data_IF_775827449648
#
_entry.id   IF_775827449648
#
_cell.length_a   1.000
_cell.length_b   1.000
_cell.length_c   1.000
_cell.angle_alpha   90.00
_cell.angle_beta   90.00
_cell.angle_gamma   90.00
#
_symmetry.space_group_name_H-M   'P 1'
#
loop_
_entity.id
_entity.type
_entity.pdbx_description
1 polymer ?
#
# COMPACT_ATOMS: atom_id res chain seq x y z
N UNK A 1 12.88 -3.64 -12.20
CA UNK A 1 11.55 -3.71 -12.76
C UNK A 1 10.97 -3.39 -11.17
N UNK A 2 9.26 -2.90 -11.64
CA UNK A 2 8.51 -2.85 -10.25
C UNK A 2 8.20 -4.39 -9.66
N UNK A 3 7.85 -4.97 -8.47
CA UNK A 3 7.74 -5.56 -7.71
C UNK A 3 6.18 -6.28 -8.36
N UNK A 4 6.37 -7.63 -8.86
CA UNK A 4 4.81 -8.42 -9.66
C UNK A 4 5.09 -9.85 -8.67
N UNK A 5 3.68 -9.49 -8.15
CA UNK A 5 3.47 -11.04 -7.56
C UNK A 5 2.63 -12.11 -8.06
N UNK A 6 2.41 -11.81 -9.24
CA UNK A 6 1.63 -12.86 -9.94
C UNK A 6 2.35 -14.06 -9.47
N UNK A 7 3.25 -14.44 -9.25
CA UNK A 7 3.92 -16.27 -8.88
C UNK A 7 3.26 -16.55 -7.31
N UNK A 8 3.08 -15.69 -6.77
CA UNK A 8 2.41 -15.46 -5.03
C UNK A 8 1.49 -15.39 -4.99
N UNK A 9 0.62 -14.79 -5.74
CA UNK A 9 -1.10 -14.46 -5.88
C UNK A 9 -1.57 -15.63 -5.09
N UNK A 10 -1.96 -17.03 -5.22
CA UNK A 10 -2.37 -17.79 -5.09
C UNK A 10 -2.46 -18.13 -3.82
N UNK A 11 -1.38 -18.13 -2.83
CA UNK A 11 -1.45 -18.53 -1.73
C UNK A 11 -0.73 -17.31 -1.05
N UNK A 12 -0.59 -15.91 -1.16
CA UNK A 12 -0.08 -14.64 -0.65
C UNK A 12 -0.99 -14.56 0.71
N UNK A 13 -2.41 -14.77 0.18
CA UNK A 13 -3.06 -14.47 1.81
C UNK A 13 -3.12 -15.54 2.84
N UNK A 14 -2.83 -16.60 2.61
CA UNK A 14 -2.91 -17.50 3.36
C UNK A 14 -1.20 -17.50 4.29
N UNK A 15 0.10 -17.47 3.29
CA UNK A 15 0.97 -17.14 3.51
C UNK A 15 1.85 -15.98 4.54
N UNK A 16 0.58 -14.85 4.24
CA UNK A 16 0.85 -13.52 5.21
C UNK A 16 0.07 -13.86 6.45
N UNK A 17 -0.87 -14.42 6.63
CA UNK A 17 -1.75 -14.82 7.83
C UNK A 17 -1.37 -16.22 8.41
N UNK A 18 -0.29 -16.79 7.95
CA UNK A 18 0.28 -17.56 9.11
C UNK A 18 1.81 -16.80 9.34
N UNK A 19 2.35 -16.32 8.85
CA UNK A 19 3.42 -15.40 9.31
C UNK A 19 3.00 -14.21 10.40
N UNK A 20 1.74 -13.29 10.09
CA UNK A 20 1.05 -11.62 10.45
C UNK A 20 0.15 -12.18 10.95
N UNK A 21 -0.50 -13.16 11.31
CA UNK A 21 -2.14 -13.30 11.67
C UNK A 21 -2.60 -12.29 10.89
N UNK A 22 -3.44 -11.61 11.67
CA UNK A 22 -4.41 -10.32 11.19
C UNK A 22 -3.30 -9.31 11.59
N UNK A 23 -2.10 -8.99 11.16
CA UNK A 23 -1.37 -7.83 11.72
C UNK A 23 -1.09 -7.03 10.40
N UNK A 24 -0.81 -7.52 9.13
CA UNK A 24 -0.91 -6.63 7.81
C UNK A 24 -2.25 -6.14 7.76
N UNK A 25 -3.56 -7.01 8.09
CA UNK A 25 -5.42 -6.17 7.99
C UNK A 25 -5.00 -5.48 8.61
N UNK A 26 -4.89 -5.42 10.02
CA UNK A 26 -5.37 -4.63 10.97
C UNK A 26 -4.65 -3.29 11.01
N UNK A 27 -2.95 -3.18 10.22
CA UNK A 27 -2.27 -2.29 10.05
C UNK A 27 -3.03 -1.21 8.80
N UNK A 28 -2.69 -2.21 7.50
CA UNK A 28 -3.60 -1.35 6.47
C UNK A 28 -4.73 -0.48 6.51
N UNK A 29 -5.68 -0.94 7.44
CA UNK A 29 -7.23 -0.30 7.85
C UNK A 29 -7.35 0.21 8.89
N UNK A 30 -6.36 0.32 9.94
CA UNK A 30 -6.14 1.36 11.08
C UNK A 30 -6.66 2.80 10.62
N UNK A 31 -6.59 3.10 9.86
CA UNK A 31 -6.52 4.63 9.50
C UNK A 31 -7.52 4.98 8.72
N UNK A 32 -8.40 4.15 8.00
CA UNK A 32 -9.28 4.51 7.07
C UNK A 32 -10.44 4.97 7.38
N UNK A 33 -11.00 5.27 8.35
CA UNK A 33 -11.70 6.32 9.35
C UNK A 33 -11.84 7.51 9.38
N UNK A 34 -10.50 7.94 8.26
CA UNK A 34 -10.08 9.16 8.31
C UNK A 34 -10.49 9.43 6.62
N UNK A 35 -10.73 8.12 6.29
CA UNK A 35 -11.21 8.54 4.77
C UNK A 35 -12.19 10.33 4.91
N UNK A 36 -12.27 10.91 4.43
CA UNK A 36 -13.56 11.66 4.26
C UNK A 36 -14.77 11.05 3.20
N UNK A 37 -15.95 11.30 3.51
CA UNK A 37 -17.22 10.97 2.88
C UNK A 37 -17.29 11.79 1.65
N UNK A 38 -17.60 10.71 0.53
CA UNK A 38 -17.45 11.44 -1.32
C UNK A 38 -16.05 11.65 -1.39
N UNK A 39 -14.94 10.93 -0.99
CA UNK A 39 -14.03 11.09 -1.26
C UNK A 39 -13.47 10.44 -2.99
N UNK A 40 -12.47 11.21 -3.80
CA UNK A 40 -11.59 9.83 -4.50
C UNK A 40 -10.66 9.74 -4.07
N UNK A 41 -10.28 8.43 -4.04
CA UNK A 41 -8.96 7.52 -3.27
C UNK A 41 -8.44 7.17 -4.32
N UNK A 42 -7.57 6.93 -4.65
CA UNK A 42 -6.50 6.63 -5.26
C UNK A 42 -5.51 4.81 -4.07
N UNK A 43 -5.77 3.71 -4.54
CA UNK A 43 -5.10 2.43 -4.03
C UNK A 43 -4.01 2.23 -4.63
N UNK A 44 -3.00 2.18 -4.41
CA UNK A 44 -1.74 2.19 -5.20
C UNK A 44 -1.06 0.42 -4.71
N UNK A 45 -0.99 -0.93 -5.00
CA UNK A 45 -0.53 -1.50 -4.93
C UNK A 45 -1.57 -2.11 -4.35
N UNK A 46 -2.65 -2.26 -4.08
CA UNK A 46 -3.62 -2.87 -3.11
C UNK A 46 -3.80 -4.42 -3.28
N UNK A 47 -3.31 -5.28 -4.14
CA UNK A 47 -2.97 -6.91 -3.92
C UNK A 47 -4.49 -7.53 -4.16
N UNK A 48 -4.47 -8.44 -3.55
CA UNK A 48 -5.86 -9.08 -3.73
C UNK A 48 -6.88 -8.62 -3.12
N UNK A 49 -7.06 -6.81 -2.94
CA UNK A 49 -7.75 -6.23 -2.97
C UNK A 49 -8.57 -6.32 -1.29
N UNK A 50 -7.94 -6.79 -0.04
CA UNK A 50 -8.87 -6.87 0.93
C UNK A 50 -9.19 -5.36 1.63
N UNK A 51 -8.11 -4.60 1.37
CA UNK A 51 -8.50 -3.16 1.80
C UNK A 51 -9.56 -2.50 1.11
N UNK A 52 -10.36 -3.35 -0.51
CA UNK A 52 -11.48 -2.84 -0.42
C UNK A 52 -12.83 -3.20 0.64
N UNK A 53 -12.64 -4.16 0.57
CA UNK A 53 -13.51 -5.29 1.97
C UNK A 53 -13.59 -4.02 3.37
N UNK A 54 -12.30 -3.99 4.09
CA UNK A 54 -12.06 -3.07 5.10
C UNK A 54 -12.40 -1.82 4.88
N UNK A 55 -12.28 -0.90 3.67
CA UNK A 55 -12.54 0.57 3.75
C UNK A 55 -14.39 0.43 3.58
N UNK A 56 -15.01 -1.01 2.68
CA UNK A 56 -16.25 -1.11 2.83
C UNK A 56 -16.97 -1.06 4.09
N UNK A 57 -16.74 -1.58 4.65
CA UNK A 57 -16.96 -1.97 6.34
C UNK A 57 -17.20 -0.26 6.77
N UNK A 58 -16.63 0.83 7.07
CA UNK A 58 -16.30 1.78 7.67
C UNK A 58 -16.79 2.69 6.31
N UNK A 59 -16.67 2.58 4.98
CA UNK A 59 -17.36 3.29 4.14
C UNK A 59 -18.53 2.79 3.21
N UNK A 60 -19.53 2.37 3.62
CA UNK A 60 -20.56 1.65 2.60
C UNK A 60 -21.25 1.93 1.45
N UNK A 61 -20.90 3.31 1.13
CA UNK A 61 -21.43 4.05 -0.24
C UNK A 61 -20.39 5.40 -0.24
N UNK A 62 -20.32 5.77 -1.71
CA UNK A 62 -20.08 7.31 -1.42
C UNK A 62 -18.78 7.63 -2.00
N UNK A 63 -17.92 6.75 -1.95
CA UNK A 63 -16.06 6.91 -2.84
C UNK A 63 -15.91 6.72 -3.66
N UNK A 64 -15.44 7.24 -4.53
CA UNK A 64 -14.75 7.08 -6.14
C UNK A 64 -13.19 6.22 -5.86
N UNK A 65 -13.06 5.00 -6.15
CA UNK A 65 -11.91 3.90 -5.42
C UNK A 65 -11.23 3.90 -7.12
N UNK A 66 -9.95 4.85 -7.15
CA UNK A 66 -9.55 4.01 -8.12
C UNK A 66 -8.39 3.44 -7.70
N UNK A 67 -8.25 1.92 -8.30
CA UNK A 67 -7.89 0.38 -7.76
C UNK A 67 -6.22 0.19 -8.80
N UNK A 68 -5.42 0.36 -8.43
CA UNK A 68 -3.99 0.50 -9.32
C UNK A 68 -3.36 -0.63 -8.97
N UNK A 69 -2.91 -2.07 -9.40
CA UNK A 69 -2.39 -3.00 -9.28
C UNK A 69 -1.43 -3.68 -10.63
N UNK A 70 -0.44 -3.64 -10.36
CA UNK A 70 0.41 -4.29 -11.47
C UNK A 70 0.62 -5.87 -12.05
N UNK A 71 0.01 -6.81 -10.53
CA UNK A 71 0.21 -8.17 -10.85
C UNK A 71 -1.62 -8.28 -11.70
N UNK A 72 -2.10 -9.05 -13.06
CA UNK A 72 -2.90 -9.32 -13.20
C UNK A 72 -3.49 -9.99 -12.27
N UNK A 73 -2.94 -11.30 -11.82
CA UNK A 73 -3.67 -12.00 -10.65
C UNK A 73 -4.22 -11.77 -9.34
N UNK A 74 -3.45 -10.61 -8.97
CA UNK A 74 -3.71 -10.45 -8.13
C UNK A 74 -5.54 -9.10 -8.32
N UNK A 75 -4.65 -8.57 -9.26
CA UNK A 75 -6.44 -7.60 -10.13
C UNK A 75 -7.20 -8.57 -9.85
N UNK A 76 -7.39 -10.05 -10.89
CA UNK A 76 -8.73 -11.10 -10.61
C UNK A 76 -9.16 -10.93 -9.23
N UNK A 77 -8.44 -11.18 -7.92
CA UNK A 77 -8.50 -11.28 -6.83
C UNK A 77 -9.59 -10.21 -6.47
N UNK A 78 -9.02 -9.32 -7.08
CA UNK A 78 -9.33 -7.51 -6.08
C UNK A 78 -10.69 -7.68 -6.45
N UNK A 79 -11.09 -7.84 -7.91
CA UNK A 79 -12.27 -7.56 -8.77
C UNK A 79 -13.59 -8.62 -8.16
N UNK A 80 -12.88 -9.78 -7.26
CA UNK A 80 -14.33 -10.04 -6.59
C UNK A 80 -14.29 -9.86 -4.91
N UNK A 81 -13.86 -9.06 -4.82
CA UNK A 81 -14.08 -8.44 -3.52
C UNK A 81 -15.34 -7.30 -3.02
N UNK A 82 -16.20 -7.29 -1.57
CA UNK A 82 -17.07 -6.66 -1.90
C UNK A 82 -16.92 -5.58 -1.76
N UNK A 83 -17.11 -4.30 -2.44
CA UNK A 83 -17.01 -3.07 -2.26
C UNK A 83 -18.38 -2.05 -1.96
N UNK A 84 -19.45 -2.59 -1.54
CA UNK A 84 -20.42 -2.35 -1.44
C UNK A 84 -21.27 -1.63 -2.42
N UNK A 85 -21.95 -0.33 -1.82
CA UNK A 85 -22.11 0.73 -3.30
C UNK A 85 -20.99 1.90 -3.32
N UNK A 86 -19.77 1.67 -3.00
CA UNK A 86 -18.48 2.26 -3.58
C UNK A 86 -18.28 2.50 -5.30
N UNK A 87 -17.82 3.17 -5.78
CA UNK A 87 -17.50 2.94 -7.47
C UNK A 87 -16.20 3.02 -7.27
N UNK A 88 -15.65 1.24 -8.07
CA UNK A 88 -13.95 1.25 -7.94
C UNK A 88 -14.07 0.99 -9.49
N UNK A 89 -13.03 2.06 -9.95
CA UNK A 89 -12.28 1.62 -11.23
C UNK A 89 -10.67 1.32 -10.99
N UNK A 90 -10.52 -0.36 -12.20
CA UNK A 90 -9.49 -0.95 -11.98
C UNK A 90 -8.66 -0.87 -12.55
N UNK A 91 -7.24 -0.72 -12.75
CA UNK A 91 -6.51 -0.09 -13.35
C UNK A 91 -5.41 -1.37 -13.38
N UNK A 92 -4.86 -1.99 -14.53
CA UNK A 92 -4.01 -3.30 -13.97
C UNK A 92 -2.66 -2.92 -14.81
N UNK A 93 -1.48 -2.16 -14.35
CA UNK A 93 -0.26 -1.14 -14.60
C UNK A 93 0.32 -0.55 -13.54
N UNK A 94 1.66 -0.60 -13.85
CA UNK A 94 2.49 0.12 -12.68
C UNK A 94 1.78 1.58 -12.73
N UNK A 95 1.48 1.85 -11.59
CA UNK A 95 1.27 2.82 -10.84
C UNK A 95 1.83 3.92 -11.72
N UNK A 96 3.04 4.41 -11.91
CA UNK A 96 3.57 5.28 -12.71
C UNK A 96 3.41 5.43 -14.18
N UNK A 97 2.77 4.47 -14.40
CA UNK A 97 1.86 3.55 -16.06
C UNK A 97 0.65 4.21 -16.52
N UNK A 98 -0.12 4.57 -15.05
CA UNK A 98 -1.50 4.28 -15.07
C UNK A 98 -2.44 5.11 -16.21
N UNK A 99 -1.83 6.02 -16.31
CA UNK A 99 -2.28 6.95 -17.23
C UNK A 99 -3.19 8.16 -16.17
N UNK A 100 -3.00 8.00 -14.75
CA UNK A 100 -3.86 8.88 -14.36
C UNK A 100 -3.16 10.35 -14.32
N UNK A 101 -4.27 11.64 -14.17
CA UNK A 101 -4.13 12.68 -14.24
C UNK A 101 -5.57 13.32 -13.41
N UNK A 102 -5.97 13.07 -12.63
CA UNK A 102 -7.13 13.30 -11.63
C UNK A 102 -6.71 13.47 -10.02
N UNK A 103 -6.60 14.66 -9.75
CA UNK A 103 -5.96 14.77 -7.97
C UNK A 103 -7.20 13.62 -7.15
N UNK A 104 -6.38 13.41 -6.34
CA UNK A 104 -7.09 12.47 -5.55
C UNK A 104 -7.12 13.50 -4.04
N UNK A 105 -7.79 12.54 -3.28
CA UNK A 105 -8.58 13.25 -1.82
C UNK A 105 -7.57 12.35 -0.86
N UNK A 106 -7.49 11.38 -0.90
CA UNK A 106 -6.90 10.19 -0.41
C UNK A 106 -5.76 9.29 -1.20
N UNK A 107 -4.69 9.14 -0.90
CA UNK A 107 -3.82 7.95 -1.30
C UNK A 107 -3.42 6.90 -0.16
N UNK A 108 -3.88 5.66 -0.79
CA UNK A 108 -3.32 4.81 0.23
C UNK A 108 -2.58 3.93 -0.51
N UNK A 109 -1.76 3.20 0.24
CA UNK A 109 -0.36 2.32 -0.34
C UNK A 109 -0.11 1.39 0.94
N UNK A 110 -0.49 0.20 0.58
CA UNK A 110 -0.75 -0.66 2.01
C UNK A 110 0.59 -1.46 1.45
N UNK A 111 1.61 -1.80 2.07
CA UNK A 111 2.83 -2.31 1.46
C UNK A 111 3.36 -2.32 0.64
N UNK A 112 3.17 -1.26 -0.47
CA UNK A 112 3.53 -0.87 -1.84
C UNK A 112 4.77 -0.52 -1.75
N UNK A 113 5.57 0.52 -0.46
CA UNK A 113 6.77 1.18 -1.21
C UNK A 113 7.88 1.03 -0.54
N UNK A 114 7.47 0.13 0.50
CA UNK A 114 8.86 -1.13 1.13
C UNK A 114 9.25 -1.95 0.03
N UNK A 115 8.53 -2.16 -0.71
CA UNK A 115 8.60 -3.63 -2.16
C UNK A 115 9.58 -2.77 -3.48
N UNK A 116 9.52 -1.36 -3.32
CA UNK A 116 10.38 -0.99 -4.45
C UNK A 116 11.87 -1.10 -4.27
N UNK A 117 12.53 -1.15 -5.21
CA UNK A 117 13.96 -0.83 -5.18
C UNK A 117 13.96 0.84 -5.40
N UNK A 118 15.07 1.30 -5.19
CA UNK A 118 15.28 2.95 -5.28
C UNK A 118 14.59 3.48 -6.31
N UNK A 119 14.94 2.95 -7.62
CA UNK A 119 15.13 3.54 -8.72
C UNK A 119 13.19 3.90 -9.10
N UNK A 120 12.80 2.69 -9.03
CA UNK A 120 11.48 2.66 -8.53
C UNK A 120 10.97 3.29 -7.87
N UNK A 121 11.00 3.42 -6.33
CA UNK A 121 10.38 4.28 -5.30
C UNK A 121 10.64 5.52 -5.59
N UNK A 122 11.58 6.23 -6.41
CA UNK A 122 11.64 7.67 -6.50
C UNK A 122 10.53 8.31 -7.54
N UNK A 123 10.24 7.35 -9.03
CA UNK A 123 9.13 7.35 -9.44
C UNK A 123 8.09 7.15 -8.99
N UNK A 124 7.63 6.17 -8.26
CA UNK A 124 6.12 6.17 -7.88
C UNK A 124 6.05 7.33 -6.75
N UNK A 125 6.67 7.52 -5.84
CA UNK A 125 6.70 8.46 -4.95
C UNK A 125 6.53 9.60 -5.67
N UNK A 126 7.18 10.46 -6.94
CA UNK A 126 6.95 11.97 -7.70
C UNK A 126 4.99 11.72 -7.74
N UNK A 127 5.13 10.23 -9.02
CA UNK A 127 3.82 10.34 -9.20
C UNK A 127 3.00 10.57 -8.46
N UNK A 128 2.53 9.73 -7.17
CA UNK A 128 1.97 10.05 -6.50
C UNK A 128 1.51 10.74 -5.58
N UNK A 129 2.46 11.77 -5.08
CA UNK A 129 3.02 13.09 -4.94
C UNK A 129 2.02 14.05 -5.71
N UNK A 130 2.36 13.76 -7.22
CA UNK A 130 1.73 14.92 -8.18
C UNK A 130 0.09 14.79 -8.37
N UNK A 131 -0.35 13.27 -7.64
CA UNK A 131 -1.88 12.94 -7.93
C UNK A 131 -2.78 13.28 -6.47
N UNK A 132 -1.49 13.87 -5.55
CA UNK A 132 -2.26 14.15 -4.30
C UNK A 132 -2.91 15.45 -4.37
N UNK A 133 -4.14 16.01 -3.80
CA UNK A 133 -4.57 17.23 -4.06
C UNK A 133 -4.08 17.86 -2.76
N UNK A 134 -3.65 19.31 -2.73
CA UNK A 134 -3.67 20.31 -1.33
C UNK A 134 -4.40 19.85 -0.06
N UNK A 135 -3.79 19.77 0.73
CA UNK A 135 -4.59 19.39 1.93
C UNK A 135 -4.95 17.85 1.68
N UNK A 136 -4.73 17.17 0.87
CA UNK A 136 -4.87 15.74 0.58
C UNK A 136 -4.27 14.81 1.38
N UNK A 137 -4.86 13.64 2.31
CA UNK A 137 -4.07 12.78 2.26
C UNK A 137 -3.50 11.65 2.60
N UNK A 138 -2.22 11.19 2.01
CA UNK A 138 -1.51 9.81 2.47
C UNK A 138 -1.46 8.93 3.41
N UNK A 139 -2.48 7.68 3.57
CA UNK A 139 -2.16 6.58 4.38
C UNK A 139 -1.12 5.59 3.98
N UNK A 140 0.33 5.77 4.33
CA UNK A 140 1.14 4.75 3.78
C UNK A 140 1.23 3.60 5.01
N UNK A 141 1.25 2.00 4.33
CA UNK A 141 1.42 0.86 5.38
C UNK A 141 2.62 0.55 4.88
N UNK A 142 3.35 0.09 5.67
CA UNK A 142 4.79 -0.80 5.56
C UNK A 142 5.45 -1.14 6.30
N UNK A 143 6.55 -2.33 6.07
CA UNK A 143 7.67 -2.67 7.09
C UNK A 143 8.55 -1.68 7.55
N UNK A 144 9.12 -1.76 8.71
CA UNK A 144 10.20 -0.58 9.30
C UNK A 144 10.73 -1.63 9.86
N UNK A 145 12.61 -1.32 10.26
CA UNK A 145 13.78 -1.87 11.46
C UNK A 145 13.55 -1.46 12.38
N UNK A 146 13.39 -1.24 13.35
CA UNK A 146 13.64 -0.50 15.06
C UNK A 146 14.66 -0.72 15.96
N UNK A 147 15.43 -1.93 15.55
CA UNK A 147 16.79 -2.04 15.80
C UNK A 147 16.70 -3.56 16.33
N UNK A 148 15.95 -4.14 16.59
CA UNK A 148 15.29 -5.81 17.00
C UNK A 148 15.87 -6.50 16.02
N UNK A 149 16.53 -7.34 16.32
CA UNK A 149 17.02 -8.83 15.72
C UNK A 149 16.17 -9.55 14.70
N UNK A 150 15.17 -10.21 15.20
CA UNK A 150 14.56 -10.68 14.72
C UNK A 150 13.77 -10.41 13.77
N UNK A 151 13.57 -8.76 13.87
CA UNK A 151 12.95 -7.68 12.55
C UNK A 151 13.98 -7.78 10.95
N UNK A 152 14.97 -7.68 11.12
CA UNK A 152 15.95 -8.19 10.14
C UNK A 152 16.44 -9.63 9.45
N UNK A 153 15.99 -10.68 10.47
CA UNK A 153 16.06 -12.03 10.06
C UNK A 153 14.63 -12.30 9.32
N UNK A 154 13.80 -11.91 10.13
CA UNK A 154 12.80 -12.27 9.07
C UNK A 154 12.20 -10.99 7.83
N UNK A 155 12.75 -9.92 8.23
CA UNK A 155 12.88 -9.42 6.43
C UNK A 155 13.61 -10.02 5.71
N UNK A 156 14.96 -10.16 6.12
CA UNK A 156 15.97 -10.79 4.83
C UNK A 156 15.29 -12.08 4.27
N UNK A 157 14.53 -13.07 5.22
CA UNK A 157 13.91 -14.46 5.07
C UNK A 157 12.06 -13.84 3.70
N UNK A 158 12.04 -12.84 4.41
CA UNK A 158 10.83 -12.48 3.32
C UNK A 158 11.36 -11.68 2.25
N UNK A 159 12.28 -11.10 1.62
CA UNK A 159 13.01 -10.89 0.50
C UNK A 159 13.28 -11.92 -0.28
N UNK A 160 14.35 -12.79 0.33
CA UNK A 160 14.60 -14.42 -0.25
C UNK A 160 13.69 -14.84 -0.71
N UNK A 161 12.98 -14.93 0.24
CA UNK A 161 11.61 -16.05 -0.39
C UNK A 161 10.83 -15.12 -1.81
N UNK A 162 10.20 -14.03 -1.57
CA UNK A 162 9.45 -13.57 -2.45
C UNK A 162 10.61 -12.85 -3.60
N UNK A 163 12.26 -12.95 -3.69
CA UNK A 163 13.21 -12.75 -4.73
C UNK A 163 13.37 -13.89 -5.36
N UNK A 164 13.54 -15.52 -5.06
CA UNK A 164 13.07 -16.38 -5.46
C UNK A 164 11.98 -16.69 -6.49
N UNK A 165 10.99 -16.52 -5.90
CA UNK A 165 9.52 -16.28 -6.55
C UNK A 165 9.51 -15.31 -7.80
N UNK A 166 10.39 -14.35 -7.74
CA UNK A 166 10.53 -13.63 -9.34
C UNK A 166 9.75 -11.62 -8.90
N UNK A 167 9.21 -12.26 -7.62
CA UNK A 167 8.35 -11.47 -7.18
C UNK A 167 9.15 -9.69 -6.96
N UNK A 168 10.47 -9.26 -6.60
CA UNK A 168 10.69 -8.53 -5.64
C UNK A 168 12.21 -8.81 -5.98
N UNK A 169 12.59 -7.48 -6.50
CA UNK A 169 14.36 -7.38 -6.59
C UNK A 169 15.27 -6.82 -5.90
N UNK A 170 14.65 -5.77 -5.08
CA UNK A 170 15.02 -5.40 -3.89
C UNK A 170 15.45 -6.23 -2.57
N UNK A 171 16.32 -6.10 -1.71
CA UNK A 171 16.98 -5.93 -0.42
C UNK A 171 17.02 -5.40 0.42
N UNK A 172 16.58 -3.95 0.52
CA UNK A 172 16.87 -2.90 1.20
C UNK A 172 15.61 -2.43 1.43
N UNK A 173 14.73 -1.91 2.62
CA UNK A 173 13.91 -0.53 2.83
C UNK A 173 14.15 0.12 2.38
N UNK A 174 13.33 1.26 1.63
CA UNK A 174 13.49 2.35 0.79
C UNK A 174 13.51 3.32 1.88
N UNK A 175 14.29 4.40 2.36
CA UNK A 175 13.84 6.14 3.33
C UNK A 175 12.38 6.84 3.46
N UNK A 176 11.82 5.73 3.80
CA UNK A 176 10.25 5.79 3.26
C UNK A 176 9.73 7.32 3.89
N UNK A 177 10.16 7.31 5.26
CA UNK A 177 9.63 8.54 6.18
C UNK A 177 10.98 10.10 5.85
N UNK A 178 11.87 9.46 4.91
CA UNK A 178 12.45 10.88 4.45
C UNK A 178 12.25 11.41 3.36
N UNK A 179 11.69 10.87 2.72
CA UNK A 179 10.97 11.08 1.46
C UNK A 179 10.18 12.11 1.74
N UNK A 180 9.12 11.42 2.61
CA UNK A 180 8.11 12.23 3.18
C UNK A 180 7.73 13.37 3.68
N UNK A 181 8.95 13.22 4.58
CA UNK A 181 9.99 14.37 5.36
C UNK A 181 10.14 15.70 3.81
N UNK A 182 11.48 15.37 3.20
CA UNK A 182 12.02 16.04 2.06
C UNK A 182 11.01 16.85 1.14
N UNK A 183 9.98 15.72 0.74
CA UNK A 183 8.50 16.37 0.07
C UNK A 183 7.66 17.17 0.87
N UNK A 184 8.06 17.56 2.18
CA UNK A 184 6.85 18.75 2.87
C UNK A 184 5.71 18.18 3.38
N UNK A 185 5.53 16.78 3.72
CA UNK A 185 4.55 15.76 4.56
C UNK A 185 5.42 16.19 5.95
N UNK A 186 4.19 16.01 7.12
CA UNK A 186 3.85 16.00 8.35
C UNK A 186 3.58 14.44 8.21
N UNK A 187 3.77 13.69 8.94
CA UNK A 187 3.49 12.41 9.74
C UNK A 187 2.05 13.38 11.11
N UNK A 188 1.03 12.78 10.51
CA UNK A 188 -0.03 13.57 11.58
C UNK A 188 -0.82 12.39 12.69
N UNK A 189 -0.47 11.06 12.21
CA UNK A 189 -1.00 10.60 12.88
C UNK A 189 0.24 8.82 12.50
N UNK A 190 0.06 8.21 13.65
CA UNK A 190 1.03 7.17 13.31
C UNK A 190 0.77 5.99 14.35
N UNK A 191 1.35 4.64 13.82
CA UNK A 191 0.69 3.37 14.41
C UNK A 191 1.02 1.90 14.50
N UNK A 192 2.26 1.51 15.00
CA UNK A 192 2.90 0.11 14.99
C UNK A 192 1.93 -1.06 15.43
N UNK A 193 2.66 -1.85 14.65
CA UNK A 193 1.73 -3.58 15.18
C UNK A 193 3.25 -4.50 14.53
N UNK A 194 2.86 -5.65 15.12
CA UNK A 194 3.67 -6.80 14.89
C UNK A 194 5.15 -6.57 16.07
N UNK A 195 5.00 -5.89 17.16
CA UNK A 195 6.06 -5.90 17.66
C UNK A 195 7.28 -4.62 16.61
N UNK A 196 6.34 -3.78 16.70
CA UNK A 196 7.07 -2.40 15.47
C UNK A 196 7.39 -2.37 14.30
N UNK A 197 7.71 -3.88 13.53
CA UNK A 197 7.75 -4.19 12.03
C UNK A 197 7.05 -3.83 11.79
N UNK A 198 5.65 -3.17 11.50
CA UNK A 198 5.01 -2.35 10.64
C UNK A 198 4.44 -1.44 11.11
N UNK A 199 4.40 -0.33 10.00
CA UNK A 199 4.13 0.62 10.58
C UNK A 199 2.60 1.50 9.76
N UNK A 200 1.65 1.95 10.02
CA UNK A 200 0.89 2.72 9.13
C UNK A 200 0.80 4.32 10.27
N UNK A 201 0.99 4.99 9.05
CA UNK A 201 1.43 6.46 9.07
C UNK A 201 0.44 7.25 8.00
N UNK A 202 -0.31 8.33 9.38
CA UNK A 202 -0.73 9.19 8.04
C UNK A 202 -0.51 10.78 7.63
N UNK A 203 -0.32 10.70 6.57
CA UNK A 203 1.20 12.06 5.62
C UNK A 203 -0.22 12.94 5.39
N UNK A 204 0.15 13.89 5.66
CA UNK A 204 -0.44 15.42 5.17
C UNK A 204 0.59 16.33 4.65
N UNK A 205 0.72 17.06 3.36
CA UNK A 205 1.14 17.69 2.97
C UNK A 205 1.01 19.43 3.72
N UNK A 206 2.15 20.17 3.74
CA UNK A 206 2.05 21.47 4.31
C UNK A 206 2.23 22.59 3.21
#
# INVERSE_FOLDING_TARGET
MAANYDNSAWFYDNLSRVVFGKALVKASSHFLYLIPPGSRVLIAGGGSGRIIEEISKIHASGLQITYVELSAKMMVLSKKRNATTNTVTYINAPVEDAGLSTAFDVIITPFLLDSLSPAIFDKVFVCLDSLLQVNGVWINTDFQLTGKWWQSLLLKTMFTFFKVMGCVETTQLPFIKESFTTSGYSAVNEQTFFGDFIVSTVYMKK
#
